data_IF_848133132955
#
_entry.id   IF_848133132955
#
_cell.length_a   1.000
_cell.length_b   1.000
_cell.length_c   1.000
_cell.angle_alpha   90.00
_cell.angle_beta   90.00
_cell.angle_gamma   90.00
#
_symmetry.space_group_name_H-M   'P 1'
#
loop_
_entity.id
_entity.type
_entity.pdbx_description
1 polymer ?
#
# COMPACT_ATOMS: atom_id res chain seq x y z
N UNK A 1 0.01 -13.44 6.78
CA UNK A 1 -1.02 -12.66 6.52
C UNK A 1 -0.89 -11.16 7.12
N UNK A 2 -1.20 -11.17 8.47
CA UNK A 2 -0.58 -9.39 8.54
C UNK A 2 0.28 -8.85 7.84
N UNK A 3 1.42 -9.49 8.33
CA UNK A 3 2.68 -8.95 7.47
C UNK A 3 2.11 -8.14 5.71
N UNK A 4 1.29 -9.30 5.33
CA UNK A 4 1.38 -9.01 3.76
C UNK A 4 0.48 -7.59 3.99
N UNK A 5 -0.76 -7.27 4.48
CA UNK A 5 -1.07 -6.44 4.63
C UNK A 5 -0.51 -5.16 5.14
N UNK A 6 0.21 -4.65 6.02
CA UNK A 6 1.23 -4.24 6.14
C UNK A 6 2.33 -3.56 5.11
N UNK A 7 2.48 -4.77 4.50
CA UNK A 7 3.55 -4.50 3.29
C UNK A 7 2.55 -3.49 1.89
N UNK A 8 1.30 -3.88 2.16
CA UNK A 8 0.36 -2.87 1.12
C UNK A 8 0.05 -1.14 1.74
N UNK A 9 0.10 -1.20 3.15
CA UNK A 9 -0.14 -0.66 4.18
C UNK A 9 1.28 0.85 3.19
N UNK A 10 2.52 0.45 3.52
CA UNK A 10 3.46 0.60 2.53
C UNK A 10 3.54 1.30 1.25
N UNK A 11 3.17 0.35 0.59
CA UNK A 11 2.71 0.41 -1.03
C UNK A 11 1.98 1.66 -1.31
N UNK A 12 0.51 1.49 -0.68
CA UNK A 12 -0.07 2.65 -0.79
C UNK A 12 0.69 4.20 -0.06
N UNK A 13 1.29 4.16 0.85
CA UNK A 13 1.62 5.60 1.42
C UNK A 13 2.88 5.76 0.34
N UNK A 14 3.58 4.99 0.16
CA UNK A 14 4.86 5.76 -0.81
C UNK A 14 4.46 6.02 -2.46
N UNK A 15 3.52 4.68 -3.10
CA UNK A 15 3.25 4.98 -4.50
C UNK A 15 2.01 5.68 -4.66
N UNK A 16 1.17 5.85 -3.56
CA UNK A 16 -0.32 6.68 -3.70
C UNK A 16 -0.65 7.73 -3.00
N UNK A 17 -0.04 7.58 -1.91
CA UNK A 17 -0.15 9.23 -1.31
C UNK A 17 1.16 9.87 -1.58
N UNK A 18 1.99 9.72 -1.56
CA UNK A 18 3.87 10.45 -2.06
C UNK A 18 3.83 10.73 -3.15
N UNK A 19 3.76 9.22 -4.35
CA UNK A 19 4.01 9.30 -5.74
C UNK A 19 2.68 9.79 -6.11
N UNK A 20 1.06 9.40 -6.67
CA UNK A 20 0.47 10.24 -7.12
C UNK A 20 -0.48 11.27 -6.71
N UNK A 21 -0.45 12.05 -5.06
CA UNK A 21 -1.22 12.78 -4.62
C UNK A 21 -0.38 13.54 -4.39
N UNK A 22 1.35 13.64 -4.00
CA UNK A 22 2.67 14.40 -3.86
C UNK A 22 2.54 14.88 -2.35
N UNK A 23 1.90 13.99 -1.67
CA UNK A 23 1.99 14.13 -0.27
C UNK A 23 3.84 14.23 0.68
N UNK A 24 4.21 14.91 1.32
CA UNK A 24 5.51 14.86 2.02
C UNK A 24 5.49 14.47 3.13
N UNK A 25 4.11 13.62 4.26
CA UNK A 25 3.50 13.08 5.08
C UNK A 25 4.73 11.62 5.56
N UNK A 26 4.86 11.84 7.00
CA UNK A 26 5.73 10.46 6.83
C UNK A 26 5.33 8.84 6.95
N UNK A 27 5.44 7.76 6.35
CA UNK A 27 4.66 6.39 6.22
C UNK A 27 4.08 6.72 7.74
N UNK A 28 2.79 5.65 7.71
CA UNK A 28 2.46 4.62 8.87
C UNK A 28 3.02 4.33 9.12
N UNK A 29 3.29 4.36 10.57
CA UNK A 29 3.82 3.28 11.57
C UNK A 29 3.64 2.21 11.46
N UNK A 30 2.18 1.61 11.40
CA UNK A 30 2.34 0.30 11.07
C UNK A 30 2.40 -0.77 9.63
N UNK A 31 3.34 0.64 8.38
CA UNK A 31 3.80 -0.17 7.21
C UNK A 31 5.03 -0.95 7.62
N UNK A 32 4.91 -2.08 6.23
CA UNK A 32 6.35 -2.49 6.39
C UNK A 32 7.00 -2.44 5.06
N UNK A 33 8.12 -2.16 4.91
CA UNK A 33 8.87 -1.79 3.84
C UNK A 33 9.99 -2.60 3.70
N UNK A 34 11.01 -2.08 2.71
CA UNK A 34 12.28 -2.81 2.57
C UNK A 34 13.05 -2.72 4.19
N UNK A 35 13.67 -3.55 4.37
CA UNK A 35 15.02 -3.21 5.61
C UNK A 35 15.23 -2.21 5.82
N UNK A 36 16.25 -1.62 4.87
CA UNK A 36 17.22 -0.72 4.86
C UNK A 36 16.19 0.42 4.93
N UNK A 37 14.55 0.70 4.74
CA UNK A 37 13.61 1.83 5.49
C UNK A 37 13.03 1.78 6.72
N UNK A 38 13.03 0.17 7.30
CA UNK A 38 12.69 -0.09 8.39
C UNK A 38 13.98 0.80 9.43
N UNK A 39 15.14 0.86 9.28
CA UNK A 39 16.22 1.50 9.94
C UNK A 39 16.48 3.08 10.15
N UNK A 40 15.23 3.79 9.28
CA UNK A 40 15.64 5.05 8.71
C UNK A 40 14.47 5.82 9.62
N UNK A 41 14.86 6.94 9.90
CA UNK A 41 13.29 7.93 10.96
C UNK A 41 12.66 9.00 9.60
N UNK A 42 11.46 7.36 8.99
CA UNK A 42 10.87 8.15 7.90
C UNK A 42 9.91 7.71 8.96
N UNK A 43 8.91 7.31 9.92
CA UNK A 43 7.89 7.09 10.36
C UNK A 43 6.97 5.55 10.76
N UNK A 44 7.89 4.94 9.83
CA UNK A 44 8.16 3.56 10.63
C UNK A 44 8.54 2.70 11.75
N UNK A 45 7.70 1.89 12.15
CA UNK A 45 7.89 1.60 13.57
C UNK A 45 8.27 -0.18 13.28
N UNK A 46 9.34 -0.44 13.42
CA UNK A 46 9.91 -1.54 13.38
C UNK A 46 9.63 -2.70 14.60
N UNK A 47 9.03 -2.23 15.49
CA UNK A 47 8.77 -2.66 16.94
C UNK A 47 7.19 -2.92 16.68
N UNK A 48 6.39 -2.58 15.76
CA UNK A 48 4.76 -2.38 16.29
C UNK A 48 4.16 -3.54 16.67
N UNK A 49 3.23 -3.96 17.14
CA UNK A 49 3.00 -5.38 17.28
C UNK A 49 1.49 -5.19 16.82
N UNK A 50 0.29 -5.57 15.96
CA UNK A 50 -0.31 -4.66 15.15
C UNK A 50 -1.17 -6.36 14.86
N UNK A 51 -2.56 -6.29 15.80
CA UNK A 51 -4.02 -7.15 15.29
C UNK A 51 -4.45 -6.64 13.86
N UNK A 52 -4.69 -8.22 13.53
CA UNK A 52 -5.51 -8.33 12.09
C UNK A 52 -6.51 -7.38 11.82
N UNK A 53 -7.52 -7.06 12.87
CA UNK A 53 -8.17 -5.89 12.78
C UNK A 53 -7.72 -4.89 12.71
N UNK A 54 -6.66 -4.24 13.37
CA UNK A 54 -5.91 -2.93 13.19
C UNK A 54 -5.57 -2.97 11.60
N UNK A 55 -4.91 -3.58 11.29
CA UNK A 55 -4.53 -3.35 9.92
C UNK A 55 -5.40 -3.71 9.24
N UNK A 56 -6.79 -4.39 9.33
CA UNK A 56 -7.74 -4.15 8.30
C UNK A 56 -8.61 -2.90 8.31
N UNK A 57 -8.59 -2.11 9.56
CA UNK A 57 -9.06 -0.77 9.65
C UNK A 57 -8.24 0.05 8.75
N UNK A 58 -7.29 -0.12 8.82
CA UNK A 58 -6.35 1.19 8.01
C UNK A 58 -6.08 0.19 6.60
N UNK A 59 -6.69 -0.70 5.75
CA UNK A 59 -7.05 -1.20 4.52
C UNK A 59 -7.51 -0.59 3.85
N UNK A 60 -9.17 -0.60 4.99
CA UNK A 60 -10.54 -0.21 4.66
C UNK A 60 -10.07 1.47 4.28
N UNK A 61 -9.13 1.67 5.27
CA UNK A 61 -9.44 3.35 5.00
C UNK A 61 -8.80 4.27 3.82
N UNK A 62 -7.41 2.88 3.00
CA UNK A 62 -6.69 3.27 2.07
C UNK A 62 -7.11 2.91 1.27
N UNK A 63 -8.34 1.94 0.97
CA UNK A 63 -8.93 1.49 0.12
C UNK A 63 -9.87 2.69 -0.58
N UNK A 64 -10.67 3.28 -0.01
CA UNK A 64 -11.61 4.06 0.27
C UNK A 64 -10.90 5.49 -0.40
N UNK A 65 -9.80 5.86 -0.03
CA UNK A 65 -8.73 6.99 -0.76
C UNK A 65 -9.00 6.65 -1.86
N UNK A 66 -8.53 5.82 -2.73
CA UNK A 66 -8.08 5.39 -3.92
C UNK A 66 -9.40 5.03 -4.39
N UNK A 67 -10.72 4.92 -4.59
CA UNK A 67 -11.76 4.50 -4.64
C UNK A 67 -12.50 6.38 -4.79
N UNK A 68 -12.33 7.07 -3.88
CA UNK A 68 -12.96 8.01 -4.13
C UNK A 68 -11.79 8.92 -5.25
N UNK A 69 -10.73 8.72 -5.39
CA UNK A 69 -9.92 9.75 -6.02
C UNK A 69 -10.12 8.86 -7.75
N UNK A 70 -10.24 7.42 -7.51
CA UNK A 70 -10.16 6.92 -8.84
C UNK A 70 -11.75 7.30 -9.42
N UNK A 71 -13.07 7.76 -8.68
CA UNK A 71 -14.27 8.65 -9.30
C UNK A 71 -13.93 9.46 -9.63
N UNK A 72 -13.16 10.76 -9.61
CA UNK A 72 -13.06 12.07 -9.92
C UNK A 72 -11.95 11.72 -11.03
N UNK A 73 -10.62 11.00 -11.24
CA UNK A 73 -9.95 11.61 -11.52
C UNK A 73 -9.96 11.39 -13.39
N UNK A 74 -8.97 11.98 -14.17
CA UNK A 74 -9.34 12.54 -15.33
C UNK A 74 -8.48 11.75 -16.52
N UNK A 75 -8.27 11.52 -17.63
CA UNK A 75 -7.45 10.74 -18.72
C UNK A 75 -6.30 11.56 -18.79
N UNK A 76 -6.37 13.62 -18.39
CA UNK A 76 -5.28 14.25 -18.61
C UNK A 76 -4.39 14.11 -17.28
N UNK A 77 -5.08 13.56 -16.30
CA UNK A 77 -4.34 13.79 -14.80
C UNK A 77 -3.51 12.43 -14.89
N UNK A 78 -4.21 11.45 -15.40
CA UNK A 78 -2.79 10.21 -15.21
C UNK A 78 -2.23 9.87 -16.81
N UNK A 79 -2.01 10.87 -17.58
CA UNK A 79 -1.15 11.88 -18.52
C UNK A 79 0.38 12.11 -18.07
N UNK A 80 -0.28 12.93 -17.19
CA UNK A 80 0.67 13.68 -16.17
C UNK A 80 1.85 13.17 -15.52
N UNK A 81 3.08 14.32 -15.39
CA UNK A 81 4.21 13.46 -14.75
C UNK A 81 3.65 13.40 -13.00
N UNK A 82 3.68 12.58 -12.60
CA UNK A 82 3.75 12.04 -11.10
C UNK A 82 4.55 13.32 -9.95
N UNK A 83 3.08 13.49 -9.20
CA UNK A 83 3.89 14.94 -8.58
C UNK A 83 4.73 14.55 -7.07
N UNK A 84 5.85 13.74 -7.60
CA UNK A 84 6.44 12.78 -6.67
C UNK A 84 7.52 14.00 -5.86
N UNK A 85 7.33 14.04 -4.48
CA UNK A 85 8.37 15.39 -4.10
C UNK A 85 9.78 15.02 -4.53
N UNK A 86 10.06 16.52 -4.15
CA UNK A 86 11.68 16.54 -4.51
C UNK A 86 12.53 16.45 -3.43
N UNK A 87 12.74 15.40 -3.33
CA UNK A 87 13.41 14.70 -1.68
C UNK A 87 14.48 13.34 -2.08
N UNK A 88 15.05 13.06 -1.20
CA UNK A 88 15.40 11.12 -1.29
C UNK A 88 15.20 10.21 -0.86
N UNK A 89 13.77 10.94 -0.40
CA UNK A 89 12.98 9.72 0.64
C UNK A 89 12.31 8.64 -0.86
N UNK A 90 12.04 7.58 -0.15
CA UNK A 90 11.72 6.23 -1.12
C UNK A 90 10.03 6.73 -1.69
N UNK A 91 10.11 6.00 -2.91
CA UNK A 91 10.92 5.39 -3.57
C UNK A 91 11.13 6.94 -4.72
N UNK A 92 12.85 6.87 -5.12
CA UNK A 92 13.53 8.08 -5.64
C UNK A 92 13.26 7.78 -7.20
N UNK A 93 13.35 6.45 -7.21
CA UNK A 93 13.33 6.19 -9.07
C UNK A 93 11.94 6.62 -9.27
N UNK A 94 10.91 7.05 -8.71
CA UNK A 94 9.32 7.48 -9.43
C UNK A 94 9.36 8.54 -10.25
N UNK A 95 10.78 9.59 -9.82
CA UNK A 95 10.41 10.96 -10.54
C UNK A 95 10.74 10.80 -11.86
N UNK A 96 9.90 11.19 -12.54
CA UNK A 96 9.68 11.46 -13.76
C UNK A 96 8.47 10.41 -14.25
N UNK A 97 8.34 9.47 -13.78
CA UNK A 97 6.84 8.93 -14.46
C UNK A 97 5.34 9.39 -13.90
N UNK A 98 5.12 9.12 -14.88
CA UNK A 98 3.58 9.74 -15.17
C UNK A 98 2.80 8.96 -13.86
N UNK A 99 1.55 9.51 -13.81
CA UNK A 99 0.58 9.31 -12.64
C UNK A 99 -0.03 7.83 -13.06
N UNK A 100 -0.44 7.76 -13.88
CA UNK A 100 -0.53 5.94 -14.19
C UNK A 100 0.39 5.01 -14.43
N UNK A 101 1.56 5.50 -14.18
CA UNK A 101 2.70 4.67 -13.90
C UNK A 101 2.59 3.86 -12.62
N UNK A 102 2.71 5.74 -11.89
CA UNK A 102 2.81 5.21 -10.26
C UNK A 102 1.37 4.31 -10.17
N UNK A 103 0.27 4.64 -10.20
CA UNK A 103 -1.08 4.30 -9.40
C UNK A 103 -1.03 2.52 -10.16
N UNK A 104 -0.44 2.11 -11.18
CA UNK A 104 -0.35 0.67 -11.83
C UNK A 104 0.76 0.05 -11.09
N UNK A 105 1.27 0.45 -10.80
CA UNK A 105 2.51 0.11 -9.42
C UNK A 105 1.69 -0.29 -8.16
N UNK A 106 1.24 0.37 -7.70
CA UNK A 106 -0.04 -0.01 -6.17
C UNK A 106 -0.77 -0.82 -7.06
N UNK A 107 -1.54 -0.91 -7.94
CA UNK A 107 -2.75 -1.55 -8.47
C UNK A 107 -2.19 -3.06 -8.83
N UNK A 108 -1.06 -3.54 -9.24
CA UNK A 108 -0.07 -4.57 -9.31
C UNK A 108 0.49 -5.08 -7.91
N UNK A 109 0.75 -4.39 -7.13
CA UNK A 109 1.23 -4.56 -5.61
C UNK A 109 0.06 -5.30 -5.20
N UNK A 110 -1.28 -4.34 -5.30
CA UNK A 110 -2.61 -4.90 -4.38
C UNK A 110 -3.31 -6.17 -5.03
N UNK A 111 -3.07 -6.39 -6.31
CA UNK A 111 -3.71 -7.30 -7.32
C UNK A 111 -3.01 -9.14 -6.63
N UNK A 112 -1.04 -8.84 -6.61
CA UNK A 112 -0.71 -9.67 -6.39
C UNK A 112 -0.76 -10.05 -4.83
N UNK A 113 -0.31 -9.28 -3.76
CA UNK A 113 -0.35 -9.95 -2.92
C UNK A 113 -2.22 -10.16 -2.13
N UNK A 114 -3.15 -9.44 -2.44
CA UNK A 114 -4.81 -9.60 -2.51
C UNK A 114 -4.57 -11.13 -2.68
N UNK A 115 -4.55 -11.65 -3.98
CA UNK A 115 -4.78 -13.12 -4.29
C UNK A 115 -3.90 -13.83 -3.35
N UNK A 116 -2.86 -13.72 -2.83
CA UNK A 116 -2.14 -14.14 -1.84
C UNK A 116 -2.56 -14.69 -0.53
N UNK A 117 -3.30 -13.26 -0.04
CA UNK A 117 -4.64 -13.20 0.86
C UNK A 117 -5.57 -13.66 1.06
N UNK A 118 -6.33 -13.94 0.06
CA UNK A 118 -7.61 -15.18 -0.50
C UNK A 118 -7.23 -16.56 -0.36
N UNK A 119 -6.23 -16.53 -1.09
CA UNK A 119 -6.08 -18.14 -1.28
C UNK A 119 -5.31 -18.75 0.22
N UNK A 120 -4.74 -17.89 1.12
CA UNK A 120 -4.51 -17.98 2.84
C UNK A 120 -6.16 -18.19 3.12
N UNK A 121 -6.97 -17.22 2.97
CA UNK A 121 -8.23 -17.17 3.63
C UNK A 121 -8.89 -18.76 3.16
N UNK A 122 -9.60 -18.48 1.98
CA UNK A 122 -9.56 -19.86 1.14
C UNK A 122 -9.07 -21.48 1.88
N UNK A 123 -7.89 -21.59 2.03
CA UNK A 123 -7.32 -22.54 2.89
C UNK A 123 -7.95 -22.65 4.08
N UNK A 124 -7.93 -21.28 5.07
CA UNK A 124 -8.53 -21.44 6.10
C UNK A 124 -10.06 -22.20 6.09
N UNK A 125 -10.73 -20.90 5.03
CA UNK A 125 -12.22 -21.89 5.53
C UNK A 125 -12.34 -23.33 4.84
N UNK A 126 -11.59 -23.82 4.43
CA UNK A 126 -11.23 -25.55 3.77
C UNK A 126 -11.16 -26.06 4.99
N UNK A 127 -10.44 -25.62 5.69
CA UNK A 127 -9.99 -26.50 7.41
C UNK A 127 -10.79 -26.66 8.34
N UNK A 128 -11.84 -25.57 8.15
CA UNK A 128 -12.91 -25.11 8.80
C UNK A 128 -14.24 -26.27 8.39
N UNK A 129 -14.23 -25.60 7.32
CA UNK A 129 -15.27 -26.67 6.43
C UNK A 129 -14.99 -28.40 6.81
N UNK A 130 -14.10 -28.80 6.78
CA UNK A 130 -13.68 -30.18 6.90
C UNK A 130 -13.44 -30.72 8.58
N UNK A 131 -13.39 -29.90 9.40
CA UNK A 131 -13.16 -30.20 11.03
C UNK A 131 -15.10 -30.33 11.41
N UNK A 132 -16.10 -29.89 10.48
CA UNK A 132 -17.45 -29.49 10.85
C UNK A 132 -17.95 -30.63 10.05
N UNK A 133 -17.59 -31.44 9.30
CA UNK A 133 -17.26 -32.69 8.95
C UNK A 133 -17.07 -34.01 9.30
#
# INVERSE_FOLDING_TARGET
MVETLRHLVFVHDSWFRRCVLGLTEPFTAMGLGPRFLMDQENGLDPSARLSLDEVLAVRDRQASEVETWLAEVTPDQLARIAPVPDDDRWPPYAKGRAVRQCLGTVLDEEWAHHGFCKRDLDKLSRQDSSQDS
#
